data_IF_519908481904
#
_entry.id   IF_519908481904
#
_cell.length_a   1.000
_cell.length_b   1.000
_cell.length_c   1.000
_cell.angle_alpha   90.00
_cell.angle_beta   90.00
_cell.angle_gamma   90.00
#
_symmetry.space_group_name_H-M   'P 1'
#
loop_
_entity.id
_entity.type
_entity.pdbx_description
1 polymer ?
#
# COMPACT_ATOMS: atom_id res chain seq x y z
N UNK A 1 15.30 15.51 -18.94
CA UNK A 1 14.70 15.16 -18.00
C UNK A 1 15.31 15.93 -16.58
N UNK A 2 14.77 16.87 -16.06
CA UNK A 2 15.09 17.62 -14.93
C UNK A 2 15.45 16.43 -14.04
N UNK A 3 16.99 16.68 -13.59
CA UNK A 3 17.34 15.80 -12.61
C UNK A 3 16.61 16.02 -10.98
N UNK A 4 16.22 17.71 -11.02
CA UNK A 4 15.53 18.02 -9.56
C UNK A 4 14.00 17.41 -9.48
N UNK A 5 13.63 17.20 -10.70
CA UNK A 5 12.06 16.79 -10.61
C UNK A 5 12.36 15.62 -10.12
N UNK A 6 13.11 14.49 -10.63
CA UNK A 6 13.70 12.98 -10.05
C UNK A 6 13.58 13.04 -8.45
N UNK A 7 14.46 13.86 -8.22
CA UNK A 7 14.67 14.27 -6.55
C UNK A 7 13.76 14.00 -5.32
N UNK A 8 12.97 15.09 -6.20
CA UNK A 8 11.55 15.59 -5.49
C UNK A 8 11.02 14.48 -5.66
N UNK A 9 10.18 13.80 -6.77
CA UNK A 9 9.67 12.55 -6.15
C UNK A 9 9.86 11.40 -5.88
N UNK A 10 11.43 11.08 -5.48
CA UNK A 10 12.12 10.17 -4.67
C UNK A 10 11.95 10.69 -3.35
N UNK A 11 12.05 11.67 -2.85
CA UNK A 11 11.66 12.34 -1.33
C UNK A 11 10.19 12.16 -0.88
N UNK A 12 9.31 12.66 -2.30
CA UNK A 12 7.96 12.21 -1.96
C UNK A 12 7.68 10.88 -1.14
N UNK A 13 8.22 9.88 -2.39
CA UNK A 13 7.72 8.69 -2.06
C UNK A 13 8.18 7.84 -0.90
N UNK A 14 9.87 8.16 -0.23
CA UNK A 14 10.30 7.95 0.67
C UNK A 14 9.15 8.63 2.07
N UNK A 15 8.83 9.99 1.98
CA UNK A 15 7.69 10.38 2.83
C UNK A 15 6.81 9.79 3.21
N UNK A 16 5.91 9.41 1.92
CA UNK A 16 4.70 8.80 2.10
C UNK A 16 4.63 7.33 2.64
N UNK A 17 5.87 6.62 2.34
CA UNK A 17 5.89 5.10 2.73
C UNK A 17 6.39 5.36 4.52
N UNK A 18 7.26 6.29 5.22
CA UNK A 18 7.54 6.16 6.07
C UNK A 18 6.04 7.21 6.90
N UNK A 19 5.61 7.96 6.14
CA UNK A 19 3.75 8.13 6.55
C UNK A 19 3.21 7.06 6.78
N UNK A 20 3.05 5.99 5.72
CA UNK A 20 2.19 4.72 5.68
C UNK A 20 2.86 3.71 6.88
N UNK A 21 4.36 3.71 7.10
CA UNK A 21 4.24 2.50 7.70
C UNK A 21 4.40 3.24 9.71
N UNK A 22 4.21 4.76 9.81
CA UNK A 22 3.80 4.87 10.57
C UNK A 22 2.01 4.75 11.57
N UNK A 23 1.23 5.07 10.04
CA UNK A 23 -0.01 4.64 10.55
C UNK A 23 0.00 3.44 10.56
N UNK A 24 0.46 2.14 10.02
CA UNK A 24 0.48 0.97 10.36
C UNK A 24 0.72 0.93 12.26
N UNK A 25 1.93 1.55 12.82
CA UNK A 25 2.09 0.99 14.24
C UNK A 25 1.15 1.63 15.02
N UNK A 26 0.57 2.94 14.31
CA UNK A 26 -0.74 3.57 15.30
C UNK A 26 -2.30 2.28 15.17
N UNK A 27 -2.15 2.12 13.53
CA UNK A 27 -3.59 0.98 13.46
C UNK A 27 -3.41 -0.41 14.26
N UNK A 28 -2.05 -0.87 13.96
CA UNK A 28 -2.12 -2.22 14.93
C UNK A 28 -2.70 -2.56 16.29
N UNK A 29 -2.67 -1.23 17.17
CA UNK A 29 -3.45 -1.81 18.55
C UNK A 29 -4.95 -1.47 18.26
N UNK A 30 -5.58 -1.58 17.26
CA UNK A 30 -6.91 -1.28 16.80
C UNK A 30 -7.41 -2.33 16.39
N UNK A 31 -6.51 -2.86 15.51
CA UNK A 31 -7.28 -4.23 14.55
C UNK A 31 -7.21 -5.49 15.60
N UNK A 32 -6.92 -4.99 17.21
CA UNK A 32 -7.30 -5.97 17.88
C UNK A 32 -8.39 -6.13 18.30
N UNK A 33 -9.01 -4.81 18.51
CA UNK A 33 -10.48 -4.88 19.16
C UNK A 33 -11.75 -4.37 18.19
N UNK A 34 -10.96 -3.87 16.90
CA UNK A 34 -11.88 -3.71 15.87
C UNK A 34 -12.23 -4.39 15.01
N UNK A 35 -13.21 -4.60 14.19
CA UNK A 35 -13.40 -5.92 13.39
C UNK A 35 -12.60 -4.94 11.79
N UNK A 36 -11.58 -6.09 11.15
CA UNK A 36 -10.87 -5.47 10.09
C UNK A 36 -12.07 -4.89 9.12
N UNK A 37 -13.22 -5.16 8.67
CA UNK A 37 -13.76 -4.18 7.46
C UNK A 37 -14.44 -3.62 8.18
N UNK A 38 -14.68 -3.30 9.93
CA UNK A 38 -15.45 -1.76 10.29
C UNK A 38 -14.25 -0.99 9.96
N UNK A 39 -13.05 -1.56 10.19
CA UNK A 39 -11.43 -0.74 10.53
C UNK A 39 -11.03 0.03 9.12
N UNK A 40 -11.34 -0.61 8.12
CA UNK A 40 -11.48 -0.27 6.30
C UNK A 40 -12.35 0.83 6.57
N UNK A 41 -13.51 0.19 6.89
CA UNK A 41 -14.88 1.28 6.38
C UNK A 41 -14.53 2.62 7.34
N UNK A 42 -14.02 3.07 8.73
CA UNK A 42 -13.74 3.88 9.28
C UNK A 42 -12.46 4.59 8.59
N UNK A 43 -11.79 4.02 7.93
CA UNK A 43 -10.31 4.61 7.41
C UNK A 43 -10.95 4.85 6.01
N UNK A 44 -11.59 4.60 5.37
CA UNK A 44 -12.26 5.18 4.13
C UNK A 44 -12.90 6.24 4.46
N UNK A 45 -13.80 6.45 5.33
CA UNK A 45 -14.69 7.53 5.55
C UNK A 45 -14.69 8.78 5.87
N UNK A 46 -13.03 8.87 6.78
CA UNK A 46 -11.99 9.65 7.23
C UNK A 46 -11.00 10.58 6.07
N UNK A 47 -10.52 9.31 5.36
CA UNK A 47 -9.37 9.29 4.33
C UNK A 47 -10.15 10.14 3.11
N UNK A 48 -11.17 9.93 2.51
CA UNK A 48 -11.91 9.49 1.04
C UNK A 48 -12.12 11.63 1.31
N UNK A 49 -12.80 12.05 2.13
CA UNK A 49 -13.07 13.51 2.25
C UNK A 49 -11.73 14.60 2.16
N UNK A 50 -11.04 13.87 3.19
CA UNK A 50 -9.63 14.43 3.10
C UNK A 50 -8.58 14.54 1.45
N UNK A 51 -9.23 13.74 1.29
CA UNK A 51 -8.28 13.14 -0.25
C UNK A 51 -8.96 13.89 -1.26
N UNK A 52 -10.37 14.39 -1.43
CA UNK A 52 -11.01 15.05 -2.14
C UNK A 52 -11.02 16.72 -2.22
N UNK A 53 -10.60 17.18 -0.71
CA UNK A 53 -10.51 18.49 -0.32
C UNK A 53 -8.77 18.95 -1.05
N UNK A 54 -8.45 17.59 -0.47
CA UNK A 54 -6.49 17.75 -0.83
C UNK A 54 -6.88 18.02 -2.73
N UNK A 55 -7.25 17.54 -3.50
CA UNK A 55 -7.40 17.17 -5.15
C UNK A 55 -8.06 18.75 -5.11
N UNK A 56 -8.72 18.93 -4.53
CA UNK A 56 -9.20 20.34 -5.02
C UNK A 56 -8.63 21.62 -4.60
N UNK A 57 -7.43 21.32 -3.44
CA UNK A 57 -6.55 22.75 -3.23
C UNK A 57 -5.59 22.43 -4.26
N UNK A 58 -5.28 21.05 -4.64
CA UNK A 58 -3.67 21.36 -5.72
C UNK A 58 -4.44 21.36 -7.15
N UNK A 59 -5.36 20.51 -7.67
CA UNK A 59 -5.24 20.54 -8.96
C UNK A 59 -6.56 21.67 -9.90
N UNK A 60 -7.26 22.34 -8.66
CA UNK A 60 -8.12 23.33 -8.98
C UNK A 60 -9.41 22.99 -10.00
N UNK A 61 -9.23 22.01 -10.34
CA UNK A 61 -9.89 21.56 -11.37
C UNK A 61 -10.70 20.01 -10.88
N UNK A 62 -10.61 19.40 -10.01
CA UNK A 62 -11.45 18.08 -9.47
C UNK A 62 -12.57 18.14 -9.79
N UNK A 63 -13.96 19.33 -9.93
CA UNK A 63 -15.02 19.04 -10.48
C UNK A 63 -15.10 18.77 -12.02
N UNK A 64 -14.40 19.41 -12.51
CA UNK A 64 -14.39 19.39 -13.73
C UNK A 64 -14.21 18.37 -14.32
N UNK A 65 -13.19 17.35 -13.77
CA UNK A 65 -12.50 15.75 -14.00
C UNK A 65 -13.30 14.83 -13.45
N UNK A 66 -14.53 15.46 -12.08
CA UNK A 66 -15.56 14.39 -11.84
C UNK A 66 -16.66 14.72 -12.50
N UNK A 67 -17.37 15.77 -13.25
CA UNK A 67 -18.06 15.74 -13.87
C UNK A 67 -18.30 15.21 -15.65
N UNK A 68 -17.12 15.56 -16.21
CA UNK A 68 -16.20 14.93 -17.54
C UNK A 68 -15.67 13.39 -17.66
N UNK A 69 -15.61 12.65 -16.54
CA UNK A 69 -15.12 11.22 -16.00
C UNK A 69 -16.25 10.55 -16.74
N UNK A 70 -15.74 9.94 -18.01
CA UNK A 70 -16.77 8.35 -18.53
C UNK A 70 -17.17 7.66 -17.63
N UNK A 71 -18.17 6.74 -18.11
CA UNK A 71 -18.93 5.41 -17.21
C UNK A 71 -17.82 4.42 -16.80
N UNK A 72 -16.54 4.28 -17.59
CA UNK A 72 -15.29 3.74 -17.48
C UNK A 72 -14.54 3.79 -16.34
N UNK A 73 -14.73 5.23 -15.89
CA UNK A 73 -13.80 5.38 -14.98
C UNK A 73 -14.69 5.22 -13.90
N UNK A 74 -15.92 5.92 -13.61
CA UNK A 74 -16.79 5.59 -12.61
C UNK A 74 -16.94 4.12 -12.30
N UNK A 75 -17.19 2.98 -13.46
CA UNK A 75 -16.99 2.27 -13.07
C UNK A 75 -15.49 0.95 -12.73
N UNK A 76 -14.52 1.93 -12.97
CA UNK A 76 -13.07 1.12 -12.39
C UNK A 76 -13.20 1.82 -10.88
N UNK A 77 -13.63 3.06 -10.62
CA UNK A 77 -13.57 3.80 -9.43
C UNK A 77 -14.54 2.77 -8.24
N UNK A 78 -15.58 2.23 -8.38
CA UNK A 78 -16.46 1.79 -7.63
C UNK A 78 -15.61 0.43 -7.71
N UNK A 79 -15.24 -0.21 -8.68
CA UNK A 79 -14.58 -1.73 -8.31
C UNK A 79 -13.44 -1.31 -7.47
N UNK A 80 -12.99 -0.98 -7.49
CA UNK A 80 -11.42 -0.02 -6.68
C UNK A 80 -11.76 -0.01 -5.15
N UNK A 81 -12.88 0.69 -5.16
CA UNK A 81 -13.21 1.27 -3.66
C UNK A 81 -14.00 0.32 -2.98
N UNK A 82 -15.19 -0.12 -3.81
CA UNK A 82 -16.22 -1.18 -2.95
C UNK A 82 -15.80 -2.75 -3.22
N UNK A 83 -14.53 -3.08 -4.09
CA UNK A 83 -14.68 -4.41 -4.04
C UNK A 83 -13.20 -4.95 -3.46
N UNK A 84 -12.10 -3.89 -4.14
CA UNK A 84 -10.52 -4.46 -4.09
C UNK A 84 -10.35 -3.48 -2.57
N UNK A 85 -10.55 -2.67 -2.39
CA UNK A 85 -9.93 -1.99 -1.12
C UNK A 85 -10.47 -3.14 -0.12
N UNK A 86 -12.06 -3.26 0.59
CA UNK A 86 -12.31 -3.89 1.55
C UNK A 86 -11.53 -5.21 1.07
N UNK A 87 -11.57 -6.22 0.64
CA UNK A 87 -10.81 -7.19 0.41
C UNK A 87 -9.55 -7.77 0.81
N UNK A 88 -8.93 -6.14 -0.01
CA UNK A 88 -6.94 -6.39 0.34
C UNK A 88 -7.16 -6.34 1.52
N UNK A 89 -7.37 -4.70 2.07
CA UNK A 89 -7.28 -4.25 3.76
C UNK A 89 -8.27 -4.88 4.55
N UNK A 90 -9.67 -5.57 4.25
CA UNK A 90 -9.75 -6.35 5.24
C UNK A 90 -9.12 -7.87 5.27
N UNK A 91 -8.28 -8.58 4.50
CA UNK A 91 -7.34 -9.89 4.58
C UNK A 91 -6.41 -8.88 5.19
N UNK A 92 -5.78 -8.07 4.87
CA UNK A 92 -4.33 -7.11 5.56
C UNK A 92 -4.79 -7.14 6.93
N UNK A 93 -5.84 -6.26 7.63
CA UNK A 93 -5.99 -5.88 8.72
C UNK A 93 -6.49 -7.44 9.76
N UNK A 94 -6.72 -8.66 8.80
CA UNK A 94 -6.89 -9.89 9.65
C UNK A 94 -6.12 -10.14 9.65
N UNK A 95 -5.19 -10.50 8.89
CA UNK A 95 -3.73 -11.35 9.25
C UNK A 95 -2.98 -10.20 10.70
N UNK A 96 -3.47 -8.71 9.99
CA UNK A 96 -2.49 -8.13 11.18
C UNK A 96 -2.72 -8.30 12.97
N UNK A 97 -4.12 -8.39 12.60
CA UNK A 97 -5.34 -8.64 14.32
C UNK A 97 -4.23 -9.39 14.82
N UNK A 98 -4.11 -10.99 14.56
CA UNK A 98 -3.35 -12.37 14.79
C UNK A 98 -1.90 -12.36 14.64
N UNK A 99 -1.46 -11.65 14.07
CA UNK A 99 0.01 -11.77 13.69
C UNK A 99 1.15 -10.45 14.27
N UNK A 100 2.43 -10.39 14.68
CA UNK A 100 2.82 -9.35 15.27
C UNK A 100 3.46 -8.95 13.65
N UNK A 101 3.28 -7.19 13.51
CA UNK A 101 3.46 -5.97 12.71
C UNK A 101 4.84 -6.46 12.21
N UNK A 102 5.97 -6.51 12.77
CA UNK A 102 7.29 -6.94 12.56
C UNK A 102 7.40 -8.20 11.36
N UNK A 103 6.67 -8.64 11.39
CA UNK A 103 6.63 -10.00 10.12
C UNK A 103 5.12 -9.61 9.53
N UNK A 104 4.29 -9.07 9.73
CA UNK A 104 3.63 -9.06 8.47
C UNK A 104 3.59 -8.09 7.53
N UNK A 105 4.38 -6.85 7.99
CA UNK A 105 4.82 -5.94 7.42
C UNK A 105 5.62 -6.75 6.22
N UNK A 106 7.24 -6.74 6.05
CA UNK A 106 7.72 -7.53 5.47
C UNK A 106 7.18 -8.51 4.19
N UNK A 107 6.48 -9.28 4.72
CA UNK A 107 6.11 -10.04 3.99
C UNK A 107 4.93 -9.56 2.87
N UNK A 108 3.92 -8.46 3.04
CA UNK A 108 3.09 -7.89 2.81
C UNK A 108 3.83 -6.87 1.04
N UNK A 109 4.66 -6.53 2.43
CA UNK A 109 5.42 -5.40 1.00
C UNK A 109 6.49 -6.20 -0.03
N UNK A 110 7.00 -7.29 0.79
CA UNK A 110 7.80 -8.68 -0.49
C UNK A 110 6.64 -9.01 -1.53
N UNK A 111 5.67 -8.82 -0.83
CA UNK A 111 4.44 -9.84 -2.71
C UNK A 111 4.08 -9.08 -3.14
N UNK A 112 4.25 -7.39 -3.06
CA UNK A 112 3.62 -6.14 -3.55
C UNK A 112 4.56 -6.46 -5.27
N UNK A 113 6.02 -5.73 -5.25
CA UNK A 113 6.95 -5.99 -6.11
C UNK A 113 6.42 -6.94 -7.03
N UNK A 114 6.55 -7.86 -6.67
CA UNK A 114 6.47 -9.25 -7.76
C UNK A 114 6.10 -9.40 -7.99
N UNK A 115 4.13 -9.28 -7.94
CA UNK A 115 2.86 -9.59 -8.29
C UNK A 115 2.68 -8.61 -9.49
N UNK A 116 3.16 -6.84 -9.28
CA UNK A 116 3.24 -5.90 -9.83
C UNK A 116 3.71 -6.36 -11.08
N UNK A 117 5.34 -6.72 -11.16
CA UNK A 117 6.29 -7.26 -11.70
C UNK A 117 5.44 -8.07 -13.27
N UNK A 118 4.93 -9.15 -12.27
CA UNK A 118 4.29 -10.58 -13.57
C UNK A 118 3.26 -9.87 -13.86
N UNK A 119 2.61 -8.84 -13.53
CA UNK A 119 0.94 -8.69 -13.66
C UNK A 119 1.98 -7.40 -15.02
N UNK A 120 2.82 -6.84 -14.95
CA UNK A 120 3.51 -5.48 -16.29
C UNK A 120 3.92 -6.53 -17.26
N UNK A 121 4.59 -7.66 -16.68
CA UNK A 121 5.11 -8.20 -17.59
C UNK A 121 3.63 -8.92 -18.78
N UNK A 122 3.17 -10.03 -17.74
CA UNK A 122 1.89 -10.55 -18.32
C UNK A 122 0.79 -10.31 -19.28
N UNK A 123 0.47 -8.74 -18.76
CA UNK A 123 -0.69 -8.11 -19.17
C UNK A 123 -0.59 -7.02 -19.89
N UNK A 124 0.47 -6.64 -19.76
CA UNK A 124 1.23 -5.23 -20.59
C UNK A 124 2.20 -5.38 -21.78
N UNK A 125 2.53 -6.58 -21.77
CA UNK A 125 4.13 -7.27 -22.22
C UNK A 125 4.88 -5.94 -22.19
N UNK A 126 5.03 -5.76 -20.90
CA UNK A 126 6.62 -4.77 -20.63
C UNK A 126 8.18 -5.28 -20.17
N UNK A 127 9.07 -5.47 -20.82
CA UNK A 127 9.90 -5.77 -20.91
C UNK A 127 10.52 -5.24 -19.30
N UNK A 128 11.04 -5.92 -18.32
CA UNK A 128 11.38 -5.74 -17.44
C UNK A 128 13.36 -5.15 -17.33
N UNK A 129 13.28 -4.08 -16.78
CA UNK A 129 14.94 -3.95 -16.63
C UNK A 129 15.79 -4.72 -16.12
N UNK A 130 17.52 -4.22 -16.01
CA UNK A 130 18.07 -4.90 -15.44
C UNK A 130 18.36 -4.75 -13.91
N UNK A 131 17.83 -3.28 -14.05
CA UNK A 131 17.63 -2.24 -12.64
C UNK A 131 16.77 -3.31 -11.55
N UNK A 132 15.70 -3.31 -12.39
CA UNK A 132 14.61 -3.86 -10.92
C UNK A 132 14.48 -5.38 -10.98
N UNK A 133 15.29 -5.98 -12.00
CA UNK A 133 15.72 -7.62 -10.81
C UNK A 133 17.12 -7.11 -9.86
N UNK A 134 17.65 -6.12 -10.30
CA UNK A 134 18.69 -6.44 -9.21
C UNK A 134 17.95 -5.44 -7.74
N UNK A 135 17.75 -4.63 -8.10
CA UNK A 135 16.78 -4.24 -6.82
C UNK A 135 15.70 -5.18 -6.24
N UNK A 136 14.99 -5.64 -7.27
CA UNK A 136 13.76 -6.86 -6.40
C UNK A 136 14.86 -7.87 -5.87
N UNK A 137 15.82 -8.64 -6.67
CA UNK A 137 16.39 -9.39 -5.49
C UNK A 137 16.91 -8.92 -4.34
N UNK A 138 17.85 -7.69 -3.98
CA UNK A 138 17.89 -7.45 -2.96
C UNK A 138 16.99 -7.47 -1.82
N UNK A 139 15.65 -6.48 -2.27
CA UNK A 139 14.53 -6.39 -1.61
C UNK A 139 14.21 -7.76 -1.12
N UNK A 140 14.23 -8.88 -1.59
CA UNK A 140 13.81 -10.15 -1.84
C UNK A 140 14.45 -10.96 -0.65
N UNK A 141 16.00 -10.61 -0.70
CA UNK A 141 17.29 -10.98 0.24
C UNK A 141 16.86 -10.45 1.39
N UNK A 142 16.56 -8.88 1.97
CA UNK A 142 16.45 -8.37 3.09
C UNK A 142 15.76 -8.75 3.85
N UNK A 143 14.00 -9.16 3.27
CA UNK A 143 12.90 -9.59 3.68
C UNK A 143 13.24 -11.42 3.93
N UNK A 144 14.30 -12.08 3.51
CA UNK A 144 14.56 -13.29 4.02
C UNK A 144 15.16 -13.23 4.89
N UNK A 145 16.15 -12.38 5.03
CA UNK A 145 16.78 -11.79 6.73
C UNK A 145 15.98 -11.75 7.87
N UNK A 146 14.84 -10.97 7.93
CA UNK A 146 14.09 -10.47 8.84
C UNK A 146 13.16 -11.54 9.34
N UNK A 147 12.27 -12.57 8.03
CA UNK A 147 11.78 -13.45 8.04
C UNK A 147 12.31 -14.60 8.92
N UNK A 148 13.23 -15.12 8.72
CA UNK A 148 14.15 -16.02 9.09
C UNK A 148 14.94 -15.81 10.69
N UNK A 149 14.79 -14.65 11.03
CA UNK A 149 15.70 -14.14 11.94
C UNK A 149 14.87 -14.11 13.34
N UNK A 150 15.10 -15.64 14.08
CA UNK A 150 14.54 -15.86 15.52
C UNK A 150 14.18 -14.45 16.40
N UNK A 151 13.70 -13.71 16.34
CA UNK A 151 13.46 -13.04 17.69
C UNK A 151 13.59 -13.26 19.12
N UNK A 152 14.37 -12.97 19.65
CA UNK A 152 14.31 -13.43 21.47
C UNK A 152 13.12 -13.31 21.91
N UNK A 153 12.26 -12.48 21.35
CA UNK A 153 10.77 -12.65 22.00
C UNK A 153 9.61 -13.59 21.67
N UNK A 154 10.08 -14.29 20.50
CA UNK A 154 9.23 -15.57 20.29
C UNK A 154 9.52 -16.96 21.31
N UNK A 155 10.71 -16.75 22.13
CA UNK A 155 11.15 -18.15 23.34
C UNK A 155 10.33 -17.52 24.47
N UNK A 156 9.91 -16.28 24.56
CA UNK A 156 9.09 -15.76 25.58
C UNK A 156 7.64 -16.58 26.11
N UNK A 157 6.94 -16.89 24.85
CA UNK A 157 5.47 -16.62 24.33
C UNK A 157 5.14 -18.47 24.22
N UNK A 158 6.24 -19.14 24.24
CA UNK A 158 5.98 -20.40 24.89
C UNK A 158 5.52 -20.91 26.33
#
# INVERSE_FOLDING_TARGET
>A
PNLDGKFFGIALTILGSAIWALGQVVVKPLSKEINPITLVAWLALFSGPVLICLSAVIDGNTINYLKNASFDHWMIAIYIGFIMQPITYGCFYYVLKNNPLYKVLPIVTMGIPPTGLLAAIFLLGEKPTAELFIGGTIIILGVIMIVFTKTKKDEVVK
#
